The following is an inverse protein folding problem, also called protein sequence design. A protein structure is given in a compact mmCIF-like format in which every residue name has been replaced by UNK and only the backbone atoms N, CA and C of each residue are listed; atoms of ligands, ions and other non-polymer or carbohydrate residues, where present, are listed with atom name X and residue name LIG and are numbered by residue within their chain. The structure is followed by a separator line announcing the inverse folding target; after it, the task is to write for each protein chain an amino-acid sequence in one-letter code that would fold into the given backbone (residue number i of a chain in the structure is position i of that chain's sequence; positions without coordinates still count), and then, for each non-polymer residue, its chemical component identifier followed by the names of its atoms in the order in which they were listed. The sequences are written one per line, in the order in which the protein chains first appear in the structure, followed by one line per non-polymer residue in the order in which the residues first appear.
data_IF_286845573331
#
_entry.id   IF_286845573331
#
_cell.length_a   1.000
_cell.length_b   1.000
_cell.length_c   1.000
_cell.angle_alpha   90.00
_cell.angle_beta   90.00
_cell.angle_gamma   90.00
#
_symmetry.space_group_name_H-M   'P 1'
#
loop_
_entity.id
_entity.type
_entity.pdbx_description
1 polymer ?
#
# COMPACT_ATOMS: atom_id res chain seq x y z
N UNK A 1 21.99 -0.21 2.23
CA UNK A 1 20.64 0.34 3.25
C UNK A 1 19.77 -0.73 2.89
N UNK A 2 18.53 -1.39 3.66
CA UNK A 2 17.79 -2.27 3.84
C UNK A 2 16.58 -1.70 3.76
N UNK A 3 15.76 -2.70 3.12
CA UNK A 3 14.03 -1.75 2.83
C UNK A 3 13.27 -1.71 4.27
N UNK A 4 13.95 -2.75 5.34
CA UNK A 4 13.38 -2.87 7.22
C UNK A 4 13.54 -1.46 7.47
N UNK A 5 14.89 -1.08 7.59
CA UNK A 5 15.28 0.09 8.00
C UNK A 5 14.87 1.72 7.54
N UNK A 6 14.36 1.79 5.98
CA UNK A 6 14.34 3.01 5.49
C UNK A 6 12.78 3.18 5.44
N UNK A 7 12.21 1.66 5.46
CA UNK A 7 10.55 2.22 5.38
C UNK A 7 9.82 2.68 6.32
N UNK A 8 10.65 3.11 7.80
CA UNK A 8 9.32 2.89 8.51
C UNK A 8 9.88 5.10 8.33
N UNK A 9 11.16 5.38 8.47
CA UNK A 9 11.42 6.78 8.08
C UNK A 9 10.64 7.55 6.76
N UNK A 10 10.59 6.73 5.57
CA UNK A 10 10.18 7.15 4.55
C UNK A 10 8.43 7.08 4.62
N UNK A 11 7.29 6.51 5.36
CA UNK A 11 6.27 6.07 5.68
C UNK A 11 6.29 7.42 6.54
N UNK A 12 6.67 7.83 7.61
CA UNK A 12 6.69 8.83 8.64
C UNK A 12 6.67 10.31 7.87
N UNK A 13 7.94 10.62 7.10
CA UNK A 13 7.69 11.68 6.41
C UNK A 13 6.92 12.02 5.08
N UNK A 14 6.34 10.80 4.70
CA UNK A 14 5.52 11.36 3.53
C UNK A 14 3.93 11.64 3.95
N UNK A 15 3.75 10.43 4.98
CA UNK A 15 2.56 10.07 5.62
C UNK A 15 2.24 10.59 6.86
N UNK A 16 3.48 11.14 7.82
CA UNK A 16 3.04 12.02 9.16
C UNK A 16 3.17 10.74 10.06
N UNK A 17 3.68 11.70 11.28
CA UNK A 17 3.50 11.02 12.94
C UNK A 17 2.87 9.80 13.42
N UNK A 18 3.41 8.59 13.40
CA UNK A 18 2.49 7.21 13.47
C UNK A 18 1.93 6.65 12.27
N UNK A 19 2.06 7.09 11.01
CA UNK A 19 1.82 5.90 10.05
C UNK A 19 2.32 4.68 9.51
N UNK A 20 3.56 4.86 10.20
CA UNK A 20 4.13 3.04 9.87
C UNK A 20 3.30 2.33 10.96
N UNK A 21 2.87 1.60 10.73
CA UNK A 21 2.77 -0.05 11.44
C UNK A 21 3.56 -1.08 11.18
N UNK A 22 4.03 -1.86 12.67
CA UNK A 22 4.59 -3.10 12.49
C UNK A 22 3.94 -4.63 11.49
N UNK A 23 4.39 -5.20 10.69
CA UNK A 23 3.78 -6.37 10.04
C UNK A 23 2.23 -5.67 9.40
N UNK A 24 1.00 -6.13 9.50
CA UNK A 24 -0.20 -5.65 8.42
C UNK A 24 -0.82 -4.57 9.66
N UNK A 25 -0.78 -4.33 10.36
CA UNK A 25 -1.31 -3.51 11.17
C UNK A 25 -2.18 -1.91 11.17
N UNK A 26 -1.40 -1.89 10.03
CA UNK A 26 -1.95 -0.64 9.36
C UNK A 26 -3.22 -0.77 8.49
N UNK A 27 -3.43 -2.10 8.32
CA UNK A 27 -4.64 -2.67 7.33
C UNK A 27 -5.99 -2.41 8.00
N UNK A 28 -6.69 -2.01 7.31
CA UNK A 28 -8.14 -2.21 8.15
C UNK A 28 -8.77 -3.76 8.31
N UNK A 29 -9.19 -4.34 9.22
CA UNK A 29 -9.65 -5.40 9.62
C UNK A 29 -10.18 -6.39 7.72
N UNK A 30 -11.17 -5.97 7.73
CA UNK A 30 -11.44 -6.54 6.53
C UNK A 30 -10.62 -6.66 5.50
N UNK A 31 -9.81 -5.77 5.23
CA UNK A 31 -8.79 -5.67 3.70
C UNK A 31 -7.79 -6.72 4.20
N UNK A 32 -7.59 -6.77 5.43
CA UNK A 32 -6.04 -7.35 5.99
C UNK A 32 -6.66 -9.03 5.62
N UNK A 33 -8.01 -9.64 5.82
CA UNK A 33 -8.45 -10.51 5.98
C UNK A 33 -7.79 -11.01 4.31
N UNK A 34 -7.98 -9.97 3.30
CA UNK A 34 -8.22 -10.38 2.09
C UNK A 34 -6.40 -10.81 1.54
N UNK A 35 -5.17 -9.76 2.02
CA UNK A 35 -3.95 -10.07 2.09
C UNK A 35 -3.08 -11.19 2.59
N UNK A 36 -2.59 -12.13 1.81
CA UNK A 36 -1.43 -12.73 3.01
C UNK A 36 0.09 -12.98 2.56
N UNK A 37 0.67 -12.29 3.67
CA UNK A 37 1.84 -12.51 2.79
C UNK A 37 2.51 -14.18 2.77
N UNK A 38 3.48 -14.36 1.93
CA UNK A 38 3.58 -15.53 2.03
C UNK A 38 4.69 -15.89 3.20
N UNK A 39 5.53 -15.29 3.51
CA UNK A 39 6.67 -15.04 4.95
C UNK A 39 5.93 -14.16 5.73
N UNK A 40 5.09 -13.93 6.82
CA UNK A 40 4.62 -12.89 7.73
C UNK A 40 6.15 -12.24 8.01
N UNK A 41 7.14 -13.14 8.85
CA UNK A 41 8.28 -12.63 9.48
C UNK A 41 9.38 -12.19 8.51
N UNK A 42 8.87 -11.91 7.63
CA UNK A 42 9.61 -10.96 6.29
C UNK A 42 8.93 -9.69 6.25
N UNK A 43 7.54 -9.82 6.90
CA UNK A 43 6.90 -8.29 6.58
C UNK A 43 7.14 -7.02 7.14
N UNK A 44 8.02 -6.46 7.18
CA UNK A 44 8.45 -5.27 7.71
C UNK A 44 7.73 -4.08 8.10
N UNK A 45 6.77 -3.95 7.72
CA UNK A 45 5.15 -2.86 8.02
C UNK A 45 4.71 -2.59 7.06
N UNK A 46 3.71 -1.89 6.95
CA UNK A 46 2.59 -1.53 6.42
C UNK A 46 1.87 -0.06 6.76
N UNK A 47 1.32 0.80 6.06
CA UNK A 47 0.93 2.21 5.80
C UNK A 47 -0.13 2.05 5.18
N UNK A 48 -1.54 2.97 5.44
CA UNK A 48 -2.18 3.42 5.11
C UNK A 48 -2.62 4.33 4.41
N UNK A 49 -2.18 5.03 2.82
CA UNK A 49 -1.99 5.86 2.39
C UNK A 49 -3.35 6.91 2.03
N UNK A 50 -4.51 6.26 1.77
CA UNK A 50 -6.03 6.77 1.91
C UNK A 50 -6.45 7.21 3.28
N UNK A 51 -6.42 6.88 4.07
CA UNK A 51 -6.70 7.40 5.61
C UNK A 51 -5.83 8.62 6.04
N UNK A 52 -4.38 8.17 5.79
CA UNK A 52 -3.45 9.34 6.39
C UNK A 52 -3.07 10.61 5.60
N UNK A 53 -3.73 10.17 4.49
CA UNK A 53 -3.82 11.99 3.28
C UNK A 53 -5.19 12.44 3.23
N UNK A 54 -6.81 11.32 3.40
CA UNK A 54 -7.77 11.72 3.25
C UNK A 54 -8.00 13.66 3.60
N UNK A 55 -7.46 13.86 5.22
CA UNK A 55 -7.88 15.04 5.21
C UNK A 55 -7.10 16.16 4.75
N UNK A 56 -5.89 15.98 4.03
CA UNK A 56 -4.98 16.91 2.94
C UNK A 56 -5.67 16.97 1.69
N UNK A 57 -6.06 15.94 1.16
CA UNK A 57 -6.58 15.42 -0.01
C UNK A 57 -7.94 15.17 -0.64
N UNK A 58 -8.70 15.20 0.27
CA UNK A 58 -10.10 14.56 0.07
C UNK A 58 -10.24 14.16 -1.09
N UNK A 59 -10.27 15.51 -3.00
CA UNK A 59 -11.01 14.76 -3.90
C UNK A 59 -10.53 13.79 -4.23
N UNK A 60 -8.82 13.20 -4.03
CA UNK A 60 -7.51 12.61 -4.72
C UNK A 60 -8.43 11.16 -4.81
N UNK A 61 -8.20 10.53 -5.88
CA UNK A 61 -8.29 8.91 -5.72
C UNK A 61 -6.91 8.52 -5.10
N UNK A 62 -6.96 8.38 -4.11
CA UNK A 62 -5.88 7.94 -3.28
C UNK A 62 -5.50 6.04 -3.28
N UNK A 63 -4.61 6.06 -3.63
CA UNK A 63 -4.29 4.12 -3.94
C UNK A 63 -4.11 4.12 -1.94
N UNK A 64 -4.78 2.88 -1.32
CA UNK A 64 -5.26 2.56 -0.19
C UNK A 64 -4.11 2.28 0.62
N UNK A 65 -3.08 1.24 0.08
CA UNK A 65 -1.44 0.74 1.23
C UNK A 65 -0.36 0.63 0.55
N UNK A 66 0.53 0.57 1.32
CA UNK A 66 1.97 0.15 0.84
C UNK A 66 2.25 -0.45 1.87
N UNK A 67 2.84 -2.14 1.69
CA UNK A 67 3.76 -3.14 2.41
C UNK A 67 4.98 -3.14 1.82
N UNK A 68 5.52 -3.24 2.99
CA UNK A 68 7.49 -3.37 3.14
C UNK A 68 7.48 -5.39 3.23
N UNK A 69 7.98 -5.82 2.41
CA UNK A 69 7.58 -7.55 2.53
C UNK A 69 8.89 -8.02 1.73
N UNK A 70 10.28 -9.04 2.66
CA UNK A 70 11.54 -8.65 2.10
C UNK A 70 12.18 -7.47 1.63
N UNK A 71 12.31 -7.49 0.11
CA UNK A 71 12.99 -6.34 -0.54
C UNK A 71 11.79 -5.50 -0.81
N UNK A 72 11.27 -6.07 -1.53
CA UNK A 72 9.89 -5.02 -2.25
C UNK A 72 8.66 -4.47 -1.27
N UNK A 73 8.53 -3.33 -2.37
CA UNK A 73 7.79 -2.62 -1.70
C UNK A 73 6.11 -2.77 -2.31
N UNK A 74 4.86 -3.56 -1.42
CA UNK A 74 3.71 -3.89 -2.24
C UNK A 74 2.62 -2.98 -2.05
N UNK A 75 2.11 -2.23 -3.44
CA UNK A 75 1.43 -1.25 -2.94
C UNK A 75 -0.08 -2.16 -3.33
N UNK A 76 -1.01 -1.93 -2.51
CA UNK A 76 -1.91 -2.53 -2.52
C UNK A 76 -3.56 -1.34 -2.79
N UNK A 77 -4.59 -2.30 -3.40
CA UNK A 77 -5.58 -1.35 -3.77
C UNK A 77 -6.54 -2.42 -3.36
N UNK A 78 -7.77 -2.28 -2.71
CA UNK A 78 -8.64 -2.98 -1.96
C UNK A 78 -9.93 -2.27 -2.42
N UNK A 79 -10.50 -2.94 -3.87
CA UNK A 79 -11.45 -2.20 -4.60
C UNK A 79 -12.39 -3.11 -5.05
N UNK A 80 -14.24 -3.06 -5.45
CA UNK A 80 -15.02 -4.23 -5.65
C UNK A 80 -14.07 -4.11 -7.61
N UNK A 81 -14.58 -5.27 -8.05
CA UNK A 81 -14.04 -6.07 -9.22
C UNK A 81 -15.45 -6.07 -10.00
N UNK A 82 -16.36 -5.07 -10.53
CA UNK A 82 -16.88 -4.44 -11.51
C UNK A 82 -16.71 -3.68 -12.81
N UNK A 83 -17.19 -3.68 -14.08
CA UNK A 83 -17.01 -3.16 -15.14
C UNK A 83 -16.60 -1.47 -14.69
N UNK A 84 -17.31 -0.78 -13.90
CA UNK A 84 -17.64 0.54 -13.28
C UNK A 84 -16.25 0.86 -13.18
N UNK A 85 -15.84 -0.02 -12.23
CA UNK A 85 -14.42 0.33 -11.49
C UNK A 85 -12.89 0.47 -12.07
N UNK A 86 -12.68 -0.34 -13.17
CA UNK A 86 -11.61 -0.07 -13.64
C UNK A 86 -11.22 1.17 -13.74
N UNK A 87 -11.87 1.93 -14.20
CA UNK A 87 -12.16 2.98 -14.65
C UNK A 87 -11.04 4.16 -13.35
N UNK A 88 -11.87 3.53 -11.88
CA UNK A 88 -11.60 4.29 -10.69
C UNK A 88 -10.19 3.25 -10.52
N UNK A 89 -9.51 2.58 -10.91
CA UNK A 89 -8.72 1.68 -9.83
C UNK A 89 -7.57 2.52 -11.40
N UNK A 90 -7.84 2.51 -12.25
CA UNK A 90 -6.69 3.47 -13.31
C UNK A 90 -6.42 4.91 -12.35
N UNK A 91 -7.14 5.57 -12.44
CA UNK A 91 -7.31 6.84 -11.90
C UNK A 91 -6.09 6.46 -10.52
N UNK A 92 -6.14 5.79 -9.85
CA UNK A 92 -5.84 5.84 -8.26
C UNK A 92 -4.64 5.27 -8.94
N UNK A 93 -4.10 4.57 -9.88
CA UNK A 93 -3.07 4.08 -9.77
C UNK A 93 -2.16 5.45 -10.64
N UNK A 94 -2.78 6.16 -11.40
CA UNK A 94 -2.25 7.19 -12.31
C UNK A 94 -1.86 8.34 -11.19
N UNK A 95 -2.65 8.59 -9.91
CA UNK A 95 -2.55 9.44 -8.55
C UNK A 95 -1.49 8.76 -7.98
N UNK A 96 -0.99 7.23 -7.79
CA UNK A 96 -0.53 6.76 -7.02
C UNK A 96 1.51 7.11 -7.50
N UNK A 97 1.42 7.34 -8.61
CA UNK A 97 2.64 6.92 -9.71
C UNK A 97 3.17 8.36 -9.37
N UNK A 98 2.19 9.57 -9.79
CA UNK A 98 2.17 11.41 -9.64
C UNK A 98 3.29 11.26 -8.02
N UNK A 99 2.31 10.52 -7.21
CA UNK A 99 2.62 11.00 -5.98
C UNK A 99 3.73 10.30 -5.69
N UNK A 100 4.23 9.20 -5.85
CA UNK A 100 5.91 8.30 -5.56
C UNK A 100 6.69 8.85 -6.11
N UNK A 101 6.61 10.07 -7.64
CA UNK A 101 7.69 10.99 -7.87
C UNK A 101 8.25 11.64 -6.55
N UNK A 102 7.52 12.31 -5.57
CA UNK A 102 7.62 13.24 -4.70
C UNK A 102 8.08 12.63 -3.14
N UNK A 103 7.46 12.08 -3.05
CA UNK A 103 7.47 10.93 -2.13
C UNK A 103 8.63 10.18 -1.70
N UNK A 104 9.00 10.22 -0.06
CA UNK A 104 10.75 9.65 -0.03
C UNK A 104 10.53 8.20 0.10
N UNK A 105 9.26 7.16 0.09
CA UNK A 105 8.70 6.34 0.06
C UNK A 105 9.10 5.84 -1.44
N UNK A 106 8.70 6.87 -2.56
CA UNK A 106 9.42 6.55 -3.81
C UNK A 106 10.74 6.83 -4.32
N UNK A 107 11.45 7.20 -3.55
CA UNK A 107 13.32 7.23 -3.39
C UNK A 107 13.79 5.94 -2.66
N UNK A 108 12.86 4.96 -2.25
CA UNK A 108 13.70 3.73 -1.93
C UNK A 108 13.76 3.49 -2.88
N UNK A 109 15.13 2.49 -3.14
CA UNK A 109 16.04 1.56 -3.98
C UNK A 109 15.43 0.35 -3.10
N UNK A 110 14.12 -0.19 -3.44
CA UNK A 110 13.85 -1.07 -3.77
C UNK A 110 12.48 -1.48 -4.91
N UNK A 111 12.70 -2.74 -5.48
CA UNK A 111 10.89 -3.26 -6.48
C UNK A 111 10.24 -2.91 -5.94
N UNK A 112 8.98 -2.49 -7.09
CA UNK A 112 7.68 -2.39 -6.84
C UNK A 112 6.83 -3.21 -7.46
N UNK A 113 5.83 -3.69 -6.75
CA UNK A 113 4.60 -4.52 -7.68
C UNK A 113 3.40 -3.26 -6.71
N UNK A 114 2.52 -3.60 -7.86
CA UNK A 114 1.05 -3.03 -7.74
C UNK A 114 0.10 -3.64 -7.80
N UNK A 115 -1.02 -4.31 -6.34
CA UNK A 115 -1.70 -5.35 -6.36
C UNK A 115 -3.13 -4.14 -6.35
N UNK A 116 -4.33 -4.57 -7.39
CA UNK A 116 -5.63 -4.72 -6.87
C UNK A 116 -6.40 -5.81 -6.63
N UNK A 117 -6.86 -5.49 -5.08
CA UNK A 117 -7.49 -7.13 -4.65
C UNK A 117 -8.89 -6.55 -4.62
N UNK A 118 -9.97 -7.32 -5.41
CA UNK A 118 -11.28 -7.53 -5.32
C UNK A 118 -11.40 -7.67 -4.23
N UNK A 119 -12.48 -6.71 -3.67
CA UNK A 119 -13.35 -6.64 -2.07
C UNK A 119 -14.53 -7.60 -2.76
N UNK A 120 -14.65 -8.70 -2.16
CA UNK A 120 -15.90 -9.42 -2.56
C UNK A 120 -15.56 -11.34 -2.29
N UNK A 121 -16.63 -11.83 -2.42
CA UNK A 121 -16.76 -13.54 -2.28
C UNK A 121 -15.33 -14.38 -2.05
N UNK A 122 -14.58 -14.35 -3.24
CA UNK A 122 -13.25 -14.64 -3.16
C UNK A 122 -12.42 -13.79 -4.00
N UNK A 123 -11.40 -13.24 -2.63
CA UNK A 123 -10.06 -12.89 -3.50
C UNK A 123 -9.02 -13.11 -2.39
N UNK A 124 -7.76 -13.81 -3.08
CA UNK A 124 -6.29 -13.74 -2.19
C UNK A 124 -5.68 -13.59 -2.77
N UNK A 125 -5.15 -12.77 -2.39
CA UNK A 125 -3.58 -12.08 -3.11
C UNK A 125 -2.49 -12.54 -2.42
N UNK A 126 -2.16 -13.25 -2.96
CA UNK A 126 -0.63 -14.28 -2.51
C UNK A 126 0.67 -13.76 -2.75
N UNK A 127 1.15 -12.54 -2.18
CA UNK A 127 2.91 -12.19 -2.35
C UNK A 127 3.71 -12.77 -2.39
N UNK A 128 4.20 -13.41 -4.09
CA UNK A 128 5.08 -14.45 -4.29
C UNK A 128 6.39 -13.49 -4.32
N UNK A 129 7.91 -13.80 -4.05
CA UNK A 129 8.98 -13.27 -4.70
C UNK A 129 8.96 -12.85 -6.01
#
# INVERSE_FOLDING_TARGET
MTLEKDFPTAIEKDLGAGAYKKGLQALKAADRSLIKPGNARRCHGSADIDSSLAARQSQASRWDYVIAHEQTLHFVEVHPAHTSEVSQVIKKKEWLMAWLTNAETGKLDAPRRFHWVASGKVARILLWP
#
